data_IF_039282510665
#
_entry.id   IF_039282510665
#
_cell.length_a   1.000
_cell.length_b   1.000
_cell.length_c   1.000
_cell.angle_alpha   90.00
_cell.angle_beta   90.00
_cell.angle_gamma   90.00
#
_symmetry.space_group_name_H-M   'P 1'
#
loop_
_entity.id
_entity.type
_entity.pdbx_description
1 polymer ?
#
# COMPACT_ATOMS: atom_id res chain seq x y z
N UNK A 1 8.04 15.16 8.39
CA UNK A 1 7.24 14.94 6.98
C UNK A 1 8.00 15.21 5.42
N UNK A 2 9.24 16.41 5.86
CA UNK A 2 10.44 16.76 4.39
C UNK A 2 11.26 15.64 4.69
N UNK A 3 11.76 15.34 5.23
CA UNK A 3 13.17 13.65 5.35
C UNK A 3 12.87 12.67 4.64
N UNK A 4 11.54 12.45 4.38
CA UNK A 4 11.09 11.18 4.08
C UNK A 4 11.00 11.22 2.44
N UNK A 5 10.45 12.06 1.95
CA UNK A 5 10.20 12.70 1.02
C UNK A 5 11.45 13.26 -0.32
N UNK A 6 12.26 13.74 0.45
CA UNK A 6 13.92 14.15 0.24
C UNK A 6 14.91 12.36 0.00
N UNK A 7 14.28 11.08 0.76
CA UNK A 7 15.32 9.84 0.94
C UNK A 7 14.73 9.61 -0.32
N UNK A 8 13.23 9.52 -0.68
CA UNK A 8 12.55 8.79 -1.86
C UNK A 8 12.84 9.67 -3.28
N UNK A 9 13.33 11.23 -2.93
CA UNK A 9 13.90 11.63 -4.43
C UNK A 9 15.33 11.16 -5.10
N UNK A 10 15.95 11.05 -3.45
CA UNK A 10 17.47 10.81 -3.83
C UNK A 10 17.58 9.48 -4.16
N UNK A 11 16.98 8.79 -4.11
CA UNK A 11 16.42 7.06 -4.38
C UNK A 11 16.81 6.91 -5.87
N UNK A 12 15.82 7.74 -6.82
CA UNK A 12 15.56 7.40 -7.91
C UNK A 12 16.84 7.89 -8.52
N UNK A 13 17.37 8.87 -7.94
CA UNK A 13 18.59 9.56 -8.55
C UNK A 13 19.78 8.79 -8.28
N UNK A 14 20.11 7.36 -7.79
CA UNK A 14 21.23 6.72 -7.16
C UNK A 14 21.05 5.60 -8.46
N UNK A 15 19.46 5.43 -8.88
CA UNK A 15 19.30 4.28 -10.21
C UNK A 15 20.17 4.68 -11.08
N UNK A 16 19.27 6.28 -10.78
CA UNK A 16 19.91 6.73 -12.43
C UNK A 16 21.61 6.95 -12.74
N UNK A 17 21.94 7.14 -11.75
CA UNK A 17 23.76 7.48 -11.39
C UNK A 17 24.26 6.18 -12.05
N UNK A 18 24.01 4.66 -11.31
CA UNK A 18 24.32 3.43 -11.86
C UNK A 18 23.97 2.95 -12.74
N UNK A 19 23.09 3.32 -13.71
CA UNK A 19 23.01 2.93 -14.79
C UNK A 19 24.10 3.88 -16.18
N UNK A 20 24.13 5.34 -15.55
CA UNK A 20 24.93 6.16 -16.94
C UNK A 20 26.54 5.72 -16.37
N UNK A 21 26.69 5.46 -15.00
CA UNK A 21 28.42 4.78 -15.17
C UNK A 21 28.86 3.40 -15.87
N UNK A 22 27.44 2.75 -15.61
CA UNK A 22 27.28 1.63 -16.80
C UNK A 22 27.81 2.05 -18.11
N UNK A 23 26.94 2.77 -18.50
CA UNK A 23 27.06 3.14 -20.23
C UNK A 23 28.65 3.91 -20.62
N UNK A 24 29.07 4.24 -19.31
CA UNK A 24 30.32 5.24 -19.98
C UNK A 24 31.64 4.30 -19.61
N UNK A 25 31.39 2.97 -18.92
CA UNK A 25 32.04 2.06 -19.38
C UNK A 25 32.70 0.85 -20.87
N UNK A 26 31.12 1.76 -21.55
CA UNK A 26 30.87 0.69 -22.81
C UNK A 26 31.14 1.37 -24.08
N UNK A 27 31.68 2.64 -23.88
CA UNK A 27 32.33 3.38 -25.28
C UNK A 27 33.16 4.18 -25.29
N UNK A 28 33.94 4.15 -25.85
CA UNK A 28 34.81 5.25 -26.74
C UNK A 28 35.36 4.59 -28.15
N UNK A 29 35.06 4.99 -28.51
CA UNK A 29 35.42 5.04 -30.02
C UNK A 29 36.87 5.92 -30.43
N UNK A 30 37.65 5.38 -31.34
CA UNK A 30 38.78 6.00 -31.89
C UNK A 30 39.09 5.08 -33.08
N UNK A 31 39.41 6.55 -34.22
CA UNK A 31 39.66 6.26 -35.43
C UNK A 31 39.93 5.37 -36.45
N UNK A 32 40.05 3.88 -36.24
CA UNK A 32 40.53 3.13 -36.85
C UNK A 32 38.79 1.48 -37.44
N UNK A 33 38.22 1.86 -37.07
CA UNK A 33 37.55 0.98 -37.24
C UNK A 33 37.37 -0.35 -36.56
N UNK A 34 38.17 -0.36 -35.65
CA UNK A 34 38.52 -1.43 -34.35
C UNK A 34 37.88 -1.13 -33.22
N UNK A 35 37.50 -1.41 -32.02
CA UNK A 35 36.61 -1.49 -30.93
C UNK A 35 37.58 -1.88 -30.01
N UNK A 36 39.00 -1.20 -30.08
CA UNK A 36 40.00 -2.08 -28.51
C UNK A 36 39.04 -1.07 -27.55
N UNK A 37 38.69 -2.13 -26.40
CA UNK A 37 38.34 -1.57 -25.10
C UNK A 37 39.79 -1.41 -24.12
N UNK A 38 39.34 -0.51 -23.63
CA UNK A 38 40.76 -0.23 -22.93
C UNK A 38 40.67 -0.91 -21.37
N UNK A 39 39.73 -1.32 -21.44
CA UNK A 39 39.76 -2.32 -20.05
C UNK A 39 40.22 -3.41 -19.88
N UNK A 40 40.96 -4.18 -21.25
CA UNK A 40 40.79 -5.63 -21.37
C UNK A 40 42.60 -5.45 -20.60
N UNK A 41 43.11 -4.37 -20.51
CA UNK A 41 44.33 -4.36 -19.75
C UNK A 41 44.27 -4.85 -18.45
N UNK A 42 42.92 -4.29 -17.52
CA UNK A 42 42.74 -4.13 -16.33
C UNK A 42 41.28 -4.74 -15.75
N UNK A 43 41.02 -6.40 -15.94
CA UNK A 43 39.67 -7.03 -15.62
C UNK A 43 39.60 -6.79 -13.89
N UNK A 44 40.91 -6.98 -13.24
CA UNK A 44 40.81 -6.59 -11.76
C UNK A 44 39.70 -5.07 -11.77
N UNK A 45 39.73 -4.25 -12.43
CA UNK A 45 38.81 -3.08 -11.78
C UNK A 45 37.52 -2.77 -12.27
N UNK A 46 37.30 -3.71 -13.18
CA UNK A 46 35.71 -4.24 -13.68
C UNK A 46 34.90 -4.94 -12.49
N UNK A 47 36.11 -6.26 -11.89
CA UNK A 47 35.23 -6.78 -11.17
C UNK A 47 35.08 -6.19 -9.78
N UNK A 48 35.97 -5.03 -9.39
CA UNK A 48 36.12 -4.21 -7.91
C UNK A 48 34.74 -3.65 -8.84
N UNK A 49 34.38 -3.20 -9.61
CA UNK A 49 33.43 -2.34 -9.75
C UNK A 49 31.69 -3.08 -9.71
N UNK A 50 31.68 -4.02 -10.05
CA UNK A 50 30.62 -5.36 -10.06
C UNK A 50 30.06 -5.42 -8.61
N UNK A 51 31.79 -5.98 -7.95
CA UNK A 51 31.54 -6.46 -6.52
C UNK A 51 31.12 -5.41 -5.37
N UNK A 52 31.51 -3.77 -5.73
CA UNK A 52 31.17 -2.53 -5.19
C UNK A 52 29.30 -1.87 -5.60
N UNK A 53 28.94 -1.98 -6.53
CA UNK A 53 27.69 -2.06 -7.04
C UNK A 53 26.99 -3.52 -6.90
N UNK A 54 26.82 -4.25 -6.39
CA UNK A 54 26.34 -5.77 -5.66
C UNK A 54 26.00 -5.07 -4.13
N UNK A 55 27.34 -5.02 -3.50
CA UNK A 55 27.64 -4.73 -2.17
C UNK A 55 26.80 -3.23 -1.54
N UNK A 56 27.00 -2.39 -2.70
CA UNK A 56 25.32 -0.66 -2.47
C UNK A 56 24.26 -1.40 -2.77
N UNK A 57 23.79 -2.42 -3.54
CA UNK A 57 22.38 -2.71 -4.10
C UNK A 57 22.13 -3.34 -2.95
N UNK A 58 23.13 -4.68 -1.91
CA UNK A 58 22.68 -5.50 -0.55
C UNK A 58 22.43 -4.33 0.23
N UNK A 59 23.63 -3.37 0.39
CA UNK A 59 23.74 -2.71 1.45
C UNK A 59 21.92 -1.32 1.44
N UNK A 60 21.56 -1.19 0.33
CA UNK A 60 20.10 -0.39 0.21
C UNK A 60 18.95 -1.12 0.55
N UNK A 61 19.36 -2.41 0.38
CA UNK A 61 18.08 -3.32 0.48
C UNK A 61 17.63 -3.75 1.96
N UNK A 62 18.75 -3.54 2.61
CA UNK A 62 19.28 -4.16 4.21
C UNK A 62 18.34 -2.88 5.28
N UNK A 63 18.74 -1.37 4.41
CA UNK A 63 18.31 -0.10 5.17
C UNK A 63 16.15 -0.24 5.17
N UNK A 64 16.01 -0.38 3.54
CA UNK A 64 15.29 -0.08 3.13
C UNK A 64 14.09 -1.47 3.78
N UNK A 65 14.76 -2.76 4.20
CA UNK A 65 14.18 -3.75 4.72
C UNK A 65 13.46 -2.93 6.19
N UNK A 66 14.17 -2.65 7.32
CA UNK A 66 14.41 -2.13 8.47
C UNK A 66 12.82 -0.97 8.77
N UNK A 67 13.09 0.16 7.75
CA UNK A 67 11.71 1.08 7.66
C UNK A 67 10.61 0.08 7.29
N UNK A 68 10.36 -1.20 6.25
CA UNK A 68 9.10 -1.41 6.48
C UNK A 68 8.46 -2.44 7.63
N UNK A 69 9.38 -2.91 8.52
CA UNK A 69 8.56 -3.84 9.42
C UNK A 69 8.23 -2.30 10.86
N UNK A 70 8.82 -1.45 10.79
CA UNK A 70 8.27 -0.40 11.98
C UNK A 70 6.82 0.17 11.30
N UNK A 71 6.90 0.51 10.02
CA UNK A 71 5.40 0.65 8.78
C UNK A 71 4.60 0.01 9.10
N UNK A 72 4.55 -1.60 8.57
CA UNK A 72 3.88 -2.56 8.94
C UNK A 72 3.46 -2.50 10.27
N UNK A 73 4.17 -2.32 11.67
CA UNK A 73 3.76 -2.88 12.80
C UNK A 73 2.48 -1.48 13.34
N UNK A 74 3.26 -0.13 12.94
CA UNK A 74 2.42 1.03 13.31
C UNK A 74 0.78 0.62 12.63
N UNK A 75 0.74 0.06 11.14
CA UNK A 75 -0.38 -0.25 10.64
C UNK A 75 -0.84 -1.10 11.27
N UNK A 76 -0.88 -2.18 11.73
CA UNK A 76 -1.24 -3.36 12.31
C UNK A 76 -2.07 -2.78 13.98
N UNK A 77 -1.41 -2.08 14.83
CA UNK A 77 -1.89 -1.33 15.38
C UNK A 77 -2.86 -0.03 15.50
N UNK A 78 -2.78 0.24 14.77
CA UNK A 78 -4.04 0.75 13.89
C UNK A 78 -5.20 0.71 13.44
N UNK A 79 -4.68 -0.92 12.65
CA UNK A 79 -5.76 -1.67 12.37
C UNK A 79 -6.34 -1.98 13.41
N UNK A 80 -5.75 -2.72 14.09
CA UNK A 80 -6.34 -3.45 15.79
C UNK A 80 -7.18 -2.26 16.56
N UNK A 81 -7.13 -1.38 17.19
CA UNK A 81 -7.74 0.24 17.86
C UNK A 81 -8.93 0.25 16.75
N UNK A 82 -8.68 0.37 15.34
CA UNK A 82 -9.83 0.59 14.66
C UNK A 82 -11.10 -0.61 14.50
N UNK A 83 -10.79 -1.64 14.13
CA UNK A 83 -11.40 -2.66 14.13
C UNK A 83 -12.19 -2.91 16.01
N UNK A 84 -11.35 -2.79 17.07
CA UNK A 84 -11.99 -2.93 18.34
C UNK A 84 -12.94 -1.76 18.74
N UNK A 85 -12.63 -0.32 18.02
CA UNK A 85 -13.59 0.88 18.36
C UNK A 85 -14.78 0.24 17.16
N UNK A 86 -14.30 -0.19 16.48
CA UNK A 86 -15.55 -0.50 14.90
C UNK A 86 -16.74 -1.85 15.81
N UNK A 87 -16.38 -2.86 16.26
CA UNK A 87 -16.97 -4.30 17.16
C UNK A 87 -17.62 -3.43 18.41
N UNK A 88 -17.30 -2.50 18.87
CA UNK A 88 -17.97 -1.53 19.85
C UNK A 88 -19.16 -0.92 19.42
N UNK A 89 -18.86 0.45 18.62
CA UNK A 89 -20.00 0.74 17.51
C UNK A 89 -21.06 -0.36 17.34
N UNK A 90 -20.25 -1.53 16.71
CA UNK A 90 -22.16 -2.57 16.37
C UNK A 90 -22.44 -3.00 17.43
N UNK A 91 -21.89 -2.73 18.87
CA UNK A 91 -22.78 -3.46 19.62
C UNK A 91 -23.72 -3.03 20.32
N UNK A 92 -23.63 -1.33 20.10
CA UNK A 92 -24.70 -0.39 20.36
C UNK A 92 -25.72 -0.18 19.27
N UNK A 93 -25.77 -0.84 17.98
CA UNK A 93 -26.99 -1.54 17.65
C UNK A 93 -27.86 -1.91 17.93
N UNK A 94 -29.55 -1.45 17.65
CA UNK A 94 -30.20 -2.16 18.42
C UNK A 94 -30.66 -3.86 17.79
N UNK A 95 -31.50 -4.69 18.27
CA UNK A 95 -31.91 -5.96 17.74
C UNK A 95 -31.99 -5.67 15.99
N UNK A 96 -32.86 -4.72 16.14
CA UNK A 96 -33.81 -4.45 14.75
C UNK A 96 -32.72 -3.62 13.82
N UNK A 97 -31.83 -3.23 14.27
CA UNK A 97 -30.60 -2.62 13.51
C UNK A 97 -29.73 -3.87 13.02
N UNK A 98 -29.25 -4.21 14.11
CA UNK A 98 -28.13 -5.23 13.85
C UNK A 98 -28.92 -6.64 12.80
N UNK A 99 -30.12 -6.56 12.27
CA UNK A 99 -30.88 -7.55 11.58
C UNK A 99 -30.89 -6.89 9.97
N UNK A 100 -31.08 -5.58 10.06
CA UNK A 100 -31.00 -4.67 8.72
C UNK A 100 -29.45 -4.69 8.79
N UNK A 101 -28.73 -4.51 9.23
CA UNK A 101 -26.79 -4.73 9.16
C UNK A 101 -26.12 -6.02 8.37
N UNK A 102 -26.58 -7.00 8.67
CA UNK A 102 -26.79 -8.45 8.87
C UNK A 102 -26.88 -8.66 7.00
N UNK A 103 -27.93 -8.06 6.61
CA UNK A 103 -28.53 -8.23 5.66
C UNK A 103 -27.77 -7.19 4.45
N UNK A 104 -27.63 -5.85 4.68
CA UNK A 104 -26.45 -5.41 3.88
C UNK A 104 -25.42 -5.66 3.71
N UNK A 105 -24.99 -6.50 4.85
CA UNK A 105 -23.43 -6.90 4.52
C UNK A 105 -23.37 -8.09 3.69
N UNK A 106 -23.92 -9.19 4.08
CA UNK A 106 -24.79 -10.26 2.90
C UNK A 106 -25.00 -9.90 1.36
N UNK A 107 -25.21 -8.20 1.19
CA UNK A 107 -25.02 -8.02 0.13
C UNK A 107 -26.57 -7.90 -0.70
N UNK A 108 -27.56 -7.93 0.41
CA UNK A 108 -28.76 -8.02 -0.19
C UNK A 108 -29.50 -6.19 -0.62
N UNK A 109 -29.83 -6.39 -1.87
CA UNK A 109 -30.76 -5.02 -1.84
C UNK A 109 -31.93 -4.46 -1.26
N UNK A 110 -32.21 -3.14 -1.05
CA UNK A 110 -32.71 -2.86 -0.60
C UNK A 110 -34.55 -3.20 -0.10
N UNK A 111 -34.53 -3.68 -1.49
CA UNK A 111 -36.05 -4.28 -1.82
C UNK A 111 -35.78 -5.77 -1.45
N UNK A 112 -35.02 -6.86 -1.27
CA UNK A 112 -34.56 -8.18 -0.52
C UNK A 112 -34.91 -7.55 1.07
N UNK A 113 -34.05 -6.91 1.44
CA UNK A 113 -34.56 -6.54 2.95
C UNK A 113 -36.01 -5.78 3.28
N UNK A 114 -36.45 -5.10 2.65
CA UNK A 114 -37.37 -4.79 2.86
C UNK A 114 -39.07 -6.42 2.83
N UNK A 115 -38.55 -6.73 2.01
CA UNK A 115 -39.50 -8.09 1.64
C UNK A 115 -39.19 -9.65 2.72
N UNK A 116 -38.36 -9.20 3.53
CA UNK A 116 -37.02 -10.22 4.33
C UNK A 116 -37.67 -9.78 5.73
N UNK A 117 -37.53 -8.89 5.97
CA UNK A 117 -38.25 -7.92 7.16
C UNK A 117 -39.55 -7.67 7.22
N UNK A 118 -40.44 -7.69 6.29
CA UNK A 118 -41.71 -6.87 6.06
C UNK A 118 -41.72 -5.23 6.59
N UNK A 119 -41.11 -4.19 6.24
CA UNK A 119 -40.98 -3.25 6.26
C UNK A 119 -40.77 -2.33 4.81
N UNK A 120 -41.48 -1.48 5.14
CA UNK A 120 -41.64 -0.17 4.30
C UNK A 120 -40.30 1.04 3.69
N UNK A 121 -39.94 1.39 2.74
CA UNK A 121 -38.80 2.05 2.37
C UNK A 121 -38.32 2.96 3.13
N UNK A 122 -39.53 3.93 3.96
CA UNK A 122 -39.31 4.58 4.53
C UNK A 122 -38.66 4.33 5.93
N UNK A 123 -39.41 3.48 6.57
CA UNK A 123 -38.68 2.59 7.73
C UNK A 123 -37.59 2.30 7.76
N UNK A 124 -37.08 1.22 6.22
CA UNK A 124 -35.63 0.93 5.97
C UNK A 124 -34.49 1.84 5.48
N UNK A 125 -35.54 3.14 4.85
CA UNK A 125 -34.24 4.41 5.33
C UNK A 125 -33.89 5.27 6.56
N UNK A 126 -35.06 4.67 7.24
CA UNK A 126 -34.50 5.72 8.77
C UNK A 126 -33.67 4.52 9.68
N UNK A 127 -33.84 3.07 9.63
CA UNK A 127 -33.11 2.27 10.18
C UNK A 127 -31.25 2.17 9.30
N UNK A 128 -31.26 2.64 8.16
CA UNK A 128 -29.87 2.67 7.45
C UNK A 128 -29.50 4.29 8.09
N UNK A 129 -30.06 5.07 7.87
CA UNK A 129 -29.39 6.31 8.39
C UNK A 129 -29.24 6.24 9.77
N UNK A 130 -29.47 5.49 11.24
CA UNK A 130 -29.57 5.28 12.15
C UNK A 130 -28.37 4.93 12.32
N UNK A 131 -27.88 3.10 11.73
CA UNK A 131 -26.75 2.36 11.34
C UNK A 131 -25.28 3.45 10.78
N UNK A 132 -25.87 4.40 9.94
CA UNK A 132 -24.58 4.76 9.16
C UNK A 132 -24.30 6.29 10.51
N UNK A 133 -24.76 6.92 10.95
CA UNK A 133 -25.01 7.71 12.20
C UNK A 133 -24.16 6.90 13.08
N UNK A 134 -24.46 5.84 13.67
CA UNK A 134 -23.69 5.08 14.58
C UNK A 134 -22.87 4.56 14.20
N UNK A 135 -22.73 4.01 13.08
CA UNK A 135 -21.64 3.87 12.67
C UNK A 135 -20.47 4.45 12.40
N UNK A 136 -20.54 5.92 12.04
CA UNK A 136 -20.07 7.08 11.03
C UNK A 136 -19.57 6.72 9.88
N UNK A 137 -20.66 6.55 9.31
CA UNK A 137 -20.46 6.21 7.70
C UNK A 137 -21.27 6.53 6.65
N UNK A 138 -20.80 7.02 5.52
CA UNK A 138 -21.65 7.36 4.61
C UNK A 138 -22.11 6.73 3.57
N UNK A 139 -21.57 5.88 3.38
CA UNK A 139 -22.07 5.09 2.21
C UNK A 139 -22.07 3.60 2.59
N UNK A 140 -22.68 2.62 1.62
CA UNK A 140 -23.20 1.39 1.60
C UNK A 140 -21.35 0.87 0.90
N UNK A 141 -21.09 1.58 0.58
CA UNK A 141 -19.61 0.99 -0.23
C UNK A 141 -18.18 1.29 0.75
N UNK A 142 -18.57 2.46 1.48
CA UNK A 142 -17.79 2.39 2.93
C UNK A 142 -17.64 1.98 3.87
N UNK A 143 -18.91 1.19 4.31
CA UNK A 143 -19.33 0.24 4.95
C UNK A 143 -18.67 -1.01 4.10
N UNK A 144 -18.75 -1.26 3.27
CA UNK A 144 -18.20 -2.87 3.01
C UNK A 144 -16.90 -2.72 3.39
N UNK A 145 -16.43 -1.29 2.50
CA UNK A 145 -15.00 -1.17 2.74
C UNK A 145 -14.24 -1.36 4.65
N UNK A 146 -14.81 -0.69 5.19
CA UNK A 146 -14.73 -1.37 6.40
C UNK A 146 -14.57 -2.30 7.37
N UNK A 147 -15.47 -3.35 6.79
CA UNK A 147 -15.28 -4.80 6.91
C UNK A 147 -13.95 -5.89 6.19
N UNK A 148 -14.34 -5.31 5.66
CA UNK A 148 -13.11 -6.34 4.22
C UNK A 148 -11.73 -6.16 4.74
N UNK A 149 -11.35 -5.13 5.86
CA UNK A 149 -9.89 -4.95 6.40
C UNK A 149 -9.58 -5.46 7.92
#
# INVERSE_FOLDING_TARGET
>A
MKLREMLAKHQKYLLGIALLLSSIAISIRSSDGKINFVLHRYPALIFLMIVISSFLVAAYFQINKRKMSILSNEIKEQSKIRSEGFDALLSELTERQREVFDLIISGKTNKEIMAELFIEQSTLKTHINQIYGKLNIKSRSELKSKLKH
#
